data_IF_265068845358
#
_entry.id   IF_265068845358
#
_cell.length_a   1.000
_cell.length_b   1.000
_cell.length_c   1.000
_cell.angle_alpha   90.00
_cell.angle_beta   90.00
_cell.angle_gamma   90.00
#
_symmetry.space_group_name_H-M   'P 1'
#
loop_
_entity.id
_entity.type
_entity.pdbx_description
1 polymer ?
#
# COMPACT_ATOMS: atom_id res chain seq x y z
N UNK A 1 -2.42 -21.46 7.93
CA UNK A 1 -1.59 -22.52 7.34
C UNK A 1 -0.25 -22.71 5.94
N UNK A 2 0.27 -23.20 5.35
CA UNK A 2 0.68 -23.45 4.58
C UNK A 2 0.37 -23.40 3.58
N UNK A 3 -0.63 -23.56 3.14
CA UNK A 3 -1.69 -22.96 1.82
C UNK A 3 -2.04 -21.72 1.59
N UNK A 4 -2.10 -21.09 2.58
CA UNK A 4 -2.43 -19.90 2.85
C UNK A 4 -1.55 -18.38 2.78
N UNK A 5 -0.24 -19.35 3.33
CA UNK A 5 1.32 -18.38 2.78
C UNK A 5 1.27 -18.83 1.69
N UNK A 6 1.23 -19.94 0.91
CA UNK A 6 1.61 -20.23 -0.18
C UNK A 6 0.27 -19.37 -1.43
N UNK A 7 -0.52 -19.32 -0.98
CA UNK A 7 -1.57 -18.21 -1.51
C UNK A 7 -1.03 -16.76 -1.71
N UNK A 8 -0.73 -16.37 -0.36
CA UNK A 8 -0.64 -15.11 -0.14
C UNK A 8 0.89 -14.61 -1.30
N UNK A 9 1.92 -15.38 -0.86
CA UNK A 9 3.18 -15.52 -1.85
C UNK A 9 2.62 -15.45 -3.38
N UNK A 10 2.15 -16.41 -3.79
CA UNK A 10 1.69 -16.00 -5.38
C UNK A 10 0.68 -14.69 -5.23
N UNK A 11 -0.23 -14.26 -4.76
CA UNK A 11 -0.85 -13.05 -4.78
C UNK A 11 0.19 -11.75 -4.78
N UNK A 12 1.00 -11.50 -3.75
CA UNK A 12 1.85 -11.01 -4.04
C UNK A 12 2.91 -10.73 -4.88
N UNK A 13 3.34 -12.00 -5.68
CA UNK A 13 4.01 -12.05 -6.49
C UNK A 13 3.56 -11.29 -7.97
N UNK A 14 2.11 -11.44 -8.35
CA UNK A 14 1.50 -10.90 -9.28
C UNK A 14 1.22 -9.51 -8.72
N UNK A 15 1.80 -8.81 -10.02
CA UNK A 15 1.62 -7.19 -10.78
C UNK A 15 0.14 -6.62 -10.40
N UNK A 16 -1.22 -7.25 -10.60
CA UNK A 16 -2.46 -6.93 -10.86
C UNK A 16 -2.86 -7.23 -9.39
N UNK A 17 -2.58 -7.46 -8.74
CA UNK A 17 -2.86 -8.17 -7.19
C UNK A 17 -2.39 -6.72 -6.24
N UNK A 18 -0.68 -6.51 -6.50
CA UNK A 18 -0.52 -5.47 -5.40
C UNK A 18 -1.02 -4.28 -6.07
N UNK A 19 -1.47 -4.02 -7.52
CA UNK A 19 -2.25 -2.52 -8.01
C UNK A 19 -3.01 -2.54 -7.84
N UNK A 20 -3.81 -3.71 -7.20
CA UNK A 20 -5.23 -3.69 -6.96
C UNK A 20 -5.49 -2.85 -5.25
N UNK A 21 -4.42 -3.57 -4.53
CA UNK A 21 -4.36 -3.97 -3.00
C UNK A 21 -3.59 -1.97 -3.24
N UNK A 22 -3.17 -1.37 -3.65
CA UNK A 22 -2.52 -0.51 -3.82
C UNK A 22 -4.31 0.73 -4.11
N UNK A 23 -4.93 0.54 -4.82
CA UNK A 23 -5.65 1.38 -5.69
C UNK A 23 -6.80 1.43 -4.87
N UNK A 24 -7.00 0.61 -3.76
CA UNK A 24 -8.17 0.04 -2.75
C UNK A 24 -7.97 0.87 -1.23
N UNK A 25 -6.54 1.59 -1.04
CA UNK A 25 -6.06 2.63 0.32
C UNK A 25 -6.35 4.03 0.03
N UNK A 26 -7.47 3.82 0.53
CA UNK A 26 -7.93 5.09 0.88
C UNK A 26 -7.29 6.27 1.47
N UNK A 27 -6.07 6.64 1.43
CA UNK A 27 -4.75 7.51 1.59
C UNK A 27 -5.34 8.70 2.50
N UNK A 28 -6.43 9.53 2.63
CA UNK A 28 -6.90 10.32 3.04
C UNK A 28 -7.63 9.90 4.58
N UNK A 29 -8.38 8.70 4.16
CA UNK A 29 -8.79 8.33 5.53
C UNK A 29 -7.69 7.67 6.56
N UNK A 30 -6.94 6.97 5.92
CA UNK A 30 -5.41 6.92 6.81
C UNK A 30 -5.06 8.21 7.27
N UNK A 31 -4.51 9.28 6.37
CA UNK A 31 -3.87 10.30 6.97
C UNK A 31 -4.70 10.95 7.96
N UNK A 32 -6.18 10.70 8.22
CA UNK A 32 -6.64 11.36 8.88
C UNK A 32 -6.90 11.01 10.58
N UNK A 33 -6.50 9.38 10.43
CA UNK A 33 -5.75 8.95 11.94
C UNK A 33 -4.78 9.38 12.73
N UNK A 34 -3.81 10.32 12.25
CA UNK A 34 -3.22 10.90 12.59
C UNK A 34 -3.27 12.63 12.73
N UNK A 35 -3.53 13.06 11.28
CA UNK A 35 -3.66 14.71 11.01
C UNK A 35 -5.12 15.01 11.48
N UNK A 36 -6.28 14.11 12.10
CA UNK A 36 -7.44 14.77 11.91
C UNK A 36 -7.98 15.20 10.77
N UNK A 37 -9.62 15.17 10.35
CA UNK A 37 -10.14 15.12 9.58
C UNK A 37 -9.69 16.49 8.18
N UNK A 38 -9.87 17.41 8.91
CA UNK A 38 -8.71 19.01 7.88
C UNK A 38 -7.51 18.84 7.56
N UNK A 39 -6.59 18.22 8.49
CA UNK A 39 -5.38 17.89 7.91
C UNK A 39 -4.86 17.13 6.93
N UNK A 40 -5.95 16.20 6.95
CA UNK A 40 -5.98 14.72 6.10
C UNK A 40 -5.17 14.20 4.73
N UNK A 41 -5.44 15.69 3.96
CA UNK A 41 -5.29 15.71 2.90
C UNK A 41 -4.07 16.20 2.38
N UNK A 42 -4.17 17.09 3.15
CA UNK A 42 -2.70 18.04 3.16
C UNK A 42 -1.64 17.33 3.28
N UNK A 43 -1.18 16.07 4.45
CA UNK A 43 -0.52 15.20 4.49
C UNK A 43 -0.34 14.49 3.62
N UNK A 44 -1.38 14.07 2.51
CA UNK A 44 -0.81 13.00 1.38
C UNK A 44 0.13 13.35 0.73
N UNK A 45 0.95 12.77 0.02
CA UNK A 45 1.90 12.60 -1.14
C UNK A 45 1.96 11.37 -2.07
N UNK A 46 2.28 11.78 -3.18
CA UNK A 46 1.52 10.77 -4.03
C UNK A 46 3.32 9.95 -4.56
N UNK A 47 4.20 10.56 -4.02
CA UNK A 47 5.44 10.65 -4.77
C UNK A 47 6.55 11.08 -3.42
N UNK A 48 7.51 9.76 -3.73
CA UNK A 48 8.45 9.71 -2.79
C UNK A 48 9.64 11.15 -2.54
N UNK A 49 9.73 11.81 -3.48
CA UNK A 49 10.18 13.26 -3.86
C UNK A 49 9.07 14.12 -4.05
N UNK A 50 9.11 15.17 -3.65
CA UNK A 50 8.37 16.74 -3.87
C UNK A 50 7.99 16.88 -4.98
N UNK A 51 6.25 16.91 -5.81
CA UNK A 51 6.55 16.98 -7.41
C UNK A 51 7.22 17.61 -8.06
N UNK A 52 7.57 19.01 -7.06
CA UNK A 52 8.29 20.56 -7.79
C UNK A 52 10.11 20.83 -6.99
N UNK A 53 10.26 19.41 -6.87
CA UNK A 53 11.51 19.90 -5.64
C UNK A 53 12.73 20.07 -6.42
N UNK A 54 12.68 19.02 -7.92
CA UNK A 54 13.65 19.75 -8.86
C UNK A 54 12.75 20.00 -10.17
N UNK A 55 13.19 20.54 -11.21
CA UNK A 55 12.94 20.81 -12.85
C UNK A 55 13.75 20.13 -13.51
N UNK A 56 13.72 19.76 -14.73
CA UNK A 56 14.48 19.81 -16.05
C UNK A 56 13.44 20.44 -16.89
N UNK A 57 14.27 21.59 -17.69
CA UNK A 57 13.69 22.82 -18.15
C UNK A 57 12.43 23.36 -17.68
N UNK A 58 11.42 23.25 -18.64
CA UNK A 58 10.09 23.70 -17.93
C UNK A 58 9.47 22.99 -17.17
N UNK A 59 9.73 21.74 -16.79
CA UNK A 59 9.02 20.24 -16.58
C UNK A 59 9.41 19.93 -15.05
N UNK A 60 8.60 20.23 -14.07
CA UNK A 60 8.85 19.76 -12.94
C UNK A 60 8.51 17.76 -12.48
N UNK A 61 9.44 17.51 -11.61
CA UNK A 61 9.86 16.11 -11.39
C UNK A 61 8.44 15.17 -11.25
N UNK A 62 7.49 15.69 -10.61
CA UNK A 62 6.05 15.36 -11.17
C UNK A 62 5.56 15.32 -12.35
N UNK A 63 6.05 16.29 -13.16
CA UNK A 63 5.53 16.19 -14.18
C UNK A 63 5.83 15.04 -15.26
N UNK A 64 6.98 14.96 -15.19
CA UNK A 64 7.74 14.35 -15.94
C UNK A 64 7.46 12.62 -15.47
N UNK A 65 7.11 12.38 -13.86
CA UNK A 65 6.74 10.80 -13.43
C UNK A 65 5.06 10.68 -14.41
N UNK A 66 4.35 12.08 -13.73
CA UNK A 66 3.16 11.51 -14.74
C UNK A 66 3.39 11.33 -15.79
N UNK A 67 4.33 11.71 -16.99
CA UNK A 67 3.73 11.62 -18.23
C UNK A 67 4.54 10.31 -18.33
N UNK A 68 5.24 9.30 -17.72
CA UNK A 68 6.03 8.13 -17.75
C UNK A 68 4.97 7.05 -17.13
N UNK A 69 3.78 7.60 -16.58
CA UNK A 69 3.06 6.56 -15.53
C UNK A 69 2.58 5.61 -16.85
N UNK A 70 1.51 6.25 -17.82
CA UNK A 70 0.76 5.36 -18.86
C UNK A 70 2.19 3.92 -19.29
N UNK A 71 3.58 4.03 -19.72
CA UNK A 71 4.37 3.51 -19.60
C UNK A 71 4.39 2.26 -19.10
N UNK A 72 3.60 1.94 -17.60
CA UNK A 72 3.68 1.30 -16.75
C UNK A 72 2.32 0.00 -16.96
N UNK A 73 1.36 1.16 -17.66
CA UNK A 73 0.44 0.38 -17.75
C UNK A 73 -0.88 1.29 -17.59
N UNK A 74 -1.89 0.73 -18.49
CA UNK A 74 -3.52 1.47 -18.90
C UNK A 74 -3.97 2.56 -17.33
N UNK A 75 -3.98 1.53 -16.56
CA UNK A 75 -4.12 1.84 -15.51
C UNK A 75 -3.64 2.73 -14.62
N UNK A 76 -2.94 3.27 -15.07
CA UNK A 76 -1.61 4.54 -14.49
C UNK A 76 -2.00 5.80 -15.65
N UNK A 77 -2.96 5.55 -16.82
CA UNK A 77 -3.33 6.82 -17.04
C UNK A 77 -4.37 7.34 -16.23
N UNK A 78 -4.22 8.98 -16.56
CA UNK A 78 -4.42 10.08 -15.84
C UNK A 78 -4.85 9.97 -14.03
N UNK A 79 -3.12 9.25 -12.97
CA UNK A 79 -3.41 9.28 -12.03
C UNK A 79 -2.73 10.86 -11.78
N UNK A 80 -3.09 11.49 -10.86
CA UNK A 80 -2.89 12.86 -10.75
C UNK A 80 -2.10 12.50 -9.35
N UNK A 81 -0.59 13.06 -9.41
CA UNK A 81 0.39 12.89 -8.24
C UNK A 81 0.65 13.88 -7.67
N UNK A 82 0.15 14.89 -7.98
CA UNK A 82 0.18 16.16 -6.80
C UNK A 82 0.13 15.75 -5.43
N UNK A 83 0.74 16.57 -4.58
CA UNK A 83 0.75 16.27 -3.25
C UNK A 83 -0.36 16.97 -2.51
N UNK A 84 -0.77 17.03 -1.67
CA UNK A 84 -1.98 17.47 -0.65
C UNK A 84 -3.69 17.21 -1.41
N UNK A 85 -3.73 15.73 -1.84
CA UNK A 85 -4.57 15.00 -2.05
C UNK A 85 -4.64 13.66 -2.76
N UNK A 86 -5.53 12.89 -2.56
CA UNK A 86 -4.75 11.14 -2.84
C UNK A 86 -5.33 10.89 -4.28
N UNK A 87 -4.36 10.79 -5.01
CA UNK A 87 -3.97 10.54 -6.09
C UNK A 87 -4.15 9.49 -6.90
N UNK A 88 -3.85 7.87 -5.68
CA UNK A 88 -4.18 6.80 -5.91
C UNK A 88 -5.35 5.56 -5.80
N UNK A 89 -6.01 6.41 -4.65
CA UNK A 89 -7.22 6.06 -4.61
C UNK A 89 -8.43 5.47 -5.53
N UNK A 90 -8.66 4.58 -5.92
CA UNK A 90 -9.82 4.15 -7.24
C UNK A 90 -10.24 2.96 -6.84
N UNK A 91 -11.56 3.14 -6.44
CA UNK A 91 -12.37 1.49 -6.09
C UNK A 91 -12.43 0.93 -7.58
N UNK A 92 -13.09 1.62 -8.59
CA UNK A 92 -12.83 1.02 -9.67
C UNK A 92 -11.75 0.41 -10.62
N UNK A 93 -10.85 1.27 -10.21
CA UNK A 93 -9.39 0.27 -10.81
C UNK A 93 -9.02 -0.46 -9.79
N UNK A 94 -9.12 -0.72 -8.55
CA UNK A 94 -8.75 -1.82 -7.85
C UNK A 94 -9.28 -2.81 -8.12
N UNK A 95 -11.07 -2.89 -8.33
CA UNK A 95 -11.37 -3.81 -8.81
C UNK A 95 -11.00 -4.45 -9.90
N UNK A 96 -10.96 -3.38 -10.90
CA UNK A 96 -10.37 -4.08 -12.45
C UNK A 96 -9.10 -4.89 -11.99
N UNK A 97 -8.16 -4.37 -11.67
CA UNK A 97 -6.71 -4.50 -11.58
C UNK A 97 -7.15 -6.07 -10.52
N UNK A 98 -7.67 -6.62 -9.53
CA UNK A 98 -8.19 -7.44 -8.59
C UNK A 98 -8.68 -8.84 -9.52
N UNK A 99 -9.84 -8.32 -10.54
CA UNK A 99 -10.04 -9.50 -11.31
C UNK A 99 -9.62 -10.04 -12.45
N UNK A 100 -8.69 -9.43 -12.84
CA UNK A 100 -7.32 -9.72 -14.06
C UNK A 100 -6.15 -10.55 -12.63
N UNK A 101 -5.86 -10.19 -11.83
CA UNK A 101 -5.24 -11.50 -11.10
C UNK A 101 -5.97 -12.14 -10.44
N UNK A 102 -7.36 -12.21 -10.31
CA UNK A 102 -8.23 -13.67 -9.92
C UNK A 102 -7.83 -14.31 -10.48
N UNK A 103 -8.47 -14.44 -12.03
CA UNK A 103 -8.04 -15.12 -12.72
C UNK A 103 -7.11 -16.03 -13.26
N UNK A 104 -5.88 -15.20 -13.26
CA UNK A 104 -4.58 -15.62 -13.16
C UNK A 104 -4.30 -16.70 -11.99
N UNK A 105 -4.65 -16.08 -10.62
CA UNK A 105 -4.23 -16.64 -9.48
C UNK A 105 -5.03 -17.95 -9.48
N UNK A 106 -6.39 -17.91 -9.57
CA UNK A 106 -7.25 -19.22 -9.22
C UNK A 106 -6.89 -20.34 -10.53
N UNK A 107 -6.01 -20.20 -11.86
CA UNK A 107 -5.34 -21.07 -12.77
C UNK A 107 -4.47 -21.21 -11.63
N UNK A 108 -3.76 -20.95 -10.84
CA UNK A 108 -2.54 -21.47 -10.20
C UNK A 108 -2.84 -22.21 -9.19
N UNK A 109 -4.18 -22.39 -8.39
CA UNK A 109 -4.82 -23.22 -7.75
C UNK A 109 -4.32 -22.60 -6.00
N UNK A 110 -4.65 -20.93 -6.39
CA UNK A 110 -4.61 -20.15 -5.36
C UNK A 110 -6.27 -19.89 -4.67
N UNK A 111 -6.30 -19.95 -3.29
CA UNK A 111 -6.95 -19.83 -2.14
C UNK A 111 -7.81 -18.61 -2.14
N UNK A 112 -8.52 -18.20 -1.92
CA UNK A 112 -9.25 -17.21 -1.39
C UNK A 112 -10.31 -17.23 -0.15
N UNK A 113 -9.93 -16.07 0.67
CA UNK A 113 -9.52 -15.24 0.47
C UNK A 113 -7.73 -15.08 0.81
N UNK A 114 -7.30 -13.98 0.30
CA UNK A 114 -5.95 -13.62 0.54
C UNK A 114 -5.86 -13.49 1.53
N UNK A 115 -5.13 -13.48 2.68
CA UNK A 115 -4.50 -12.66 3.96
C UNK A 115 -3.07 -11.85 3.86
N UNK A 116 -3.29 -10.60 4.29
CA UNK A 116 -1.93 -9.92 4.54
C UNK A 116 -1.90 -9.70 6.04
N UNK A 117 -0.58 -10.63 6.19
CA UNK A 117 -0.53 -9.40 7.41
C UNK A 117 0.30 -8.37 8.04
N UNK A 118 -0.33 -7.73 8.36
CA UNK A 118 0.06 -6.27 8.77
C UNK A 118 0.39 -6.05 10.36
N UNK A 119 1.59 -6.44 10.98
CA UNK A 119 1.90 -6.33 12.41
C UNK A 119 2.56 -4.95 12.70
N UNK A 120 2.39 -4.54 14.36
CA UNK A 120 1.64 -3.19 14.62
C UNK A 120 2.23 -3.35 16.10
N UNK A 121 2.92 -2.10 16.36
CA UNK A 121 3.27 -2.19 17.92
C UNK A 121 1.68 -1.38 18.60
N UNK A 122 1.47 -2.41 19.19
CA UNK A 122 0.10 -2.07 20.22
C UNK A 122 0.50 -1.27 21.33
N UNK A 123 1.23 -0.39 21.84
CA UNK A 123 1.28 0.43 22.03
C UNK A 123 1.04 2.34 21.16
N UNK A 124 1.34 1.86 20.08
CA UNK A 124 1.53 2.76 19.36
C UNK A 124 -0.36 2.94 18.57
N UNK A 125 -1.11 3.59 19.84
CA UNK A 125 -2.53 4.07 19.10
C UNK A 125 -2.46 5.14 17.37
N UNK A 126 -2.00 5.57 17.50
CA UNK A 126 -2.04 6.39 15.76
C UNK A 126 -1.80 5.34 14.74
N UNK A 127 -0.71 4.28 15.20
CA UNK A 127 -0.42 3.18 14.01
C UNK A 127 -1.44 2.52 14.03
N UNK A 128 -1.82 2.20 14.93
CA UNK A 128 -2.59 0.72 15.31
C UNK A 128 -4.11 1.63 14.30
N UNK A 129 -4.37 2.79 15.17
CA UNK A 129 -5.94 3.44 14.27
C UNK A 129 -5.25 3.51 12.78
N UNK A 130 -4.34 3.69 12.25
CA UNK A 130 -4.04 3.79 10.95
C UNK A 130 -4.10 2.53 9.73
N UNK A 131 -3.55 1.36 10.83
CA UNK A 131 -3.91 0.05 10.32
C UNK A 131 -5.63 -0.28 9.95
N UNK A 132 -5.76 -0.16 11.06
CA UNK A 132 -6.92 -0.31 10.89
C UNK A 132 -8.13 0.51 9.56
N UNK A 133 -7.84 1.29 10.04
CA UNK A 133 -7.89 2.05 8.41
C UNK A 133 -7.76 1.52 7.35
N UNK A 134 -6.61 1.45 6.54
CA UNK A 134 -5.85 0.18 5.82
C UNK A 134 -7.04 -0.80 5.57
N UNK A 135 -7.12 -1.58 6.55
CA UNK A 135 -7.54 -3.40 6.43
C UNK A 135 -9.26 -2.41 5.89
N UNK A 136 -9.91 -2.14 6.90
CA UNK A 136 -11.18 -1.08 6.59
C UNK A 136 -10.79 -0.76 4.96
N UNK A 137 -10.33 0.28 4.35
CA UNK A 137 -10.56 0.62 2.94
C UNK A 137 -10.25 -0.58 2.26
N UNK A 138 -9.64 -1.51 2.14
CA UNK A 138 -9.15 -2.36 1.39
C UNK A 138 -10.03 -3.84 1.35
N UNK A 139 -10.35 -3.78 2.49
CA UNK A 139 -11.53 -5.06 2.80
C UNK A 139 -13.21 -4.68 2.26
N UNK A 140 -13.27 -3.05 2.21
CA UNK A 140 -14.78 -2.38 1.69
C UNK A 140 -14.72 -2.24 0.35
N UNK A 141 -13.09 -2.44 -0.38
CA UNK A 141 -13.01 -1.87 -1.91
C UNK A 141 -13.00 -3.44 -2.47
N UNK A 142 -12.14 -4.60 -1.79
CA UNK A 142 -12.38 -5.53 -2.64
C UNK A 142 -12.91 -6.85 -2.21
N UNK A 143 -13.86 -6.71 -1.48
CA UNK A 143 -14.28 -7.62 -0.39
C UNK A 143 -13.33 -8.68 0.43
N UNK A 144 -14.33 -8.91 1.42
CA UNK A 144 -13.42 -9.68 2.21
C UNK A 144 -13.71 -11.17 2.18
N UNK A 145 -14.37 -11.29 1.14
CA UNK A 145 -14.09 -12.43 0.15
C UNK A 145 -13.50 -12.63 -0.22
N UNK A 146 -12.76 -11.56 -0.61
CA UNK A 146 -11.36 -12.02 -2.02
C UNK A 146 -10.17 -11.54 -1.04
N UNK A 147 -9.93 -10.18 0.05
CA UNK A 147 -9.00 -9.74 0.64
C UNK A 147 -9.36 -9.46 2.08
N UNK A 148 -8.67 -10.54 3.02
CA UNK A 148 -8.33 -10.07 4.53
C UNK A 148 -6.94 -9.09 4.85
N UNK A 149 -7.25 -8.26 5.64
CA UNK A 149 -5.74 -8.07 6.38
C UNK A 149 -6.01 -8.12 7.68
N UNK A 150 -5.11 -8.98 8.27
CA UNK A 150 -5.17 -9.31 9.49
C UNK A 150 -4.33 -8.45 10.49
N UNK A 151 -4.61 -7.33 10.99
CA UNK A 151 -4.16 -6.83 11.91
C UNK A 151 -3.26 -7.28 13.30
N UNK A 152 -1.78 -7.09 13.18
CA UNK A 152 -1.57 -8.21 14.28
C UNK A 152 -0.87 -6.82 15.63
N UNK A 153 -1.71 -6.76 16.61
CA UNK A 153 -1.00 -5.84 17.58
C UNK A 153 0.12 -6.53 18.41
N UNK A 154 0.63 -6.24 18.77
CA UNK A 154 2.24 -6.87 19.59
C UNK A 154 3.00 -6.03 20.37
N UNK A 155 3.95 -7.04 20.97
CA UNK A 155 4.71 -5.82 21.88
C UNK A 155 5.74 -5.41 20.69
N UNK A 156 6.90 -3.93 20.55
CA UNK A 156 7.43 -3.18 20.03
C UNK A 156 8.77 -4.26 19.46
N UNK A 157 9.26 -4.88 20.83
CA UNK A 157 10.14 -5.88 20.50
C UNK A 157 9.93 -7.10 19.69
N UNK A 158 8.83 -7.50 20.25
CA UNK A 158 7.99 -8.37 18.83
C UNK A 158 7.75 -8.11 17.74
N UNK A 159 7.64 -7.23 17.45
CA UNK A 159 7.22 -6.22 15.92
C UNK A 159 8.95 -6.23 15.19
N UNK A 160 10.05 -6.08 15.87
CA UNK A 160 11.00 -5.61 15.37
C UNK A 160 11.23 -6.78 15.09
N UNK A 161 11.49 -8.32 15.78
CA UNK A 161 12.27 -9.27 16.19
C UNK A 161 11.49 -9.99 14.78
N UNK A 162 10.01 -10.15 14.53
CA UNK A 162 9.31 -10.39 13.42
C UNK A 162 9.52 -9.71 11.98
N UNK A 163 10.48 -8.59 12.17
CA UNK A 163 10.52 -7.35 11.03
C UNK A 163 12.05 -7.08 11.06
N UNK A 164 12.52 -6.10 11.19
CA UNK A 164 13.74 -5.69 10.87
C UNK A 164 14.50 -6.10 11.23
N UNK A 165 14.46 -6.77 12.42
CA UNK A 165 15.76 -7.88 13.38
C UNK A 165 15.40 -9.18 12.85
N UNK A 166 14.62 -9.71 12.56
CA UNK A 166 14.64 -10.97 11.77
C UNK A 166 15.81 -11.55 11.56
N UNK A 167 16.19 -12.84 11.58
CA UNK A 167 17.37 -13.73 11.20
C UNK A 167 17.37 -13.36 9.76
N UNK A 168 16.59 -13.92 9.41
CA UNK A 168 16.57 -14.51 7.55
C UNK A 168 15.27 -14.04 7.23
N UNK A 169 15.50 -13.81 5.98
CA UNK A 169 13.92 -13.53 5.35
C UNK A 169 12.63 -14.45 5.52
N UNK A 170 12.89 -16.04 5.52
CA UNK A 170 11.82 -17.00 5.99
C UNK A 170 11.40 -16.40 7.99
N UNK A 171 11.97 -15.88 8.51
CA UNK A 171 11.69 -16.04 9.77
C UNK A 171 10.86 -14.06 10.04
N UNK A 172 10.67 -13.30 8.80
CA UNK A 172 9.99 -12.48 8.45
C UNK A 172 8.61 -12.36 8.29
N UNK A 173 7.49 -12.13 9.33
CA UNK A 173 6.18 -12.80 9.38
C UNK A 173 5.35 -11.48 9.14
N UNK A 174 5.02 -10.64 7.80
CA UNK A 174 4.69 -9.97 7.68
C UNK A 174 4.33 -9.52 5.89
N UNK A 175 3.21 -9.27 5.29
CA UNK A 175 3.07 -8.88 4.15
C UNK A 175 2.94 -7.30 3.59
N UNK A 176 2.52 -6.51 4.89
CA UNK A 176 2.16 -4.93 4.70
C UNK A 176 3.15 -4.28 6.10
N UNK A 177 4.17 -3.44 5.38
CA UNK A 177 4.40 -2.57 6.57
C UNK A 177 3.87 -1.36 6.84
N UNK A 178 3.52 -0.79 7.98
CA UNK A 178 3.01 0.47 8.57
C UNK A 178 4.02 0.91 9.54
N UNK A 179 5.00 1.00 9.30
CA UNK A 179 6.21 1.59 10.39
C UNK A 179 7.83 1.85 9.77
N UNK A 180 7.30 1.80 8.24
CA UNK A 180 8.55 2.60 7.36
C UNK A 180 8.66 3.96 7.58
N UNK A 181 9.69 4.69 8.03
CA UNK A 181 9.84 6.09 7.19
C UNK A 181 10.99 6.09 6.84
N UNK A 182 11.13 6.82 5.48
CA UNK A 182 12.21 7.51 4.37
C UNK A 182 11.52 8.66 3.80
N UNK A 183 12.93 9.66 3.96
CA UNK A 183 12.93 10.64 3.82
C UNK A 183 14.56 11.48 3.08
N UNK A 184 14.51 12.06 1.46
CA UNK A 184 15.78 12.02 0.98
C UNK A 184 16.55 13.46 2.02
N UNK A 185 18.26 12.98 2.28
CA UNK A 185 18.67 13.69 2.83
C UNK A 185 19.76 14.52 1.85
N UNK A 186 19.60 14.33 0.74
CA UNK A 186 20.12 15.36 -0.28
C UNK A 186 19.16 16.37 -1.00
N UNK A 187 19.91 17.50 -1.56
CA UNK A 187 19.64 19.05 -2.14
C UNK A 187 18.54 17.67 -3.93
N UNK A 188 19.51 16.91 -4.31
CA UNK A 188 19.00 16.50 -5.58
C UNK A 188 19.19 14.98 -5.63
N UNK A 189 17.52 14.36 -6.13
CA UNK A 189 17.83 13.13 -5.44
C UNK A 189 18.33 12.19 -7.21
#
# INVERSE_FOLDING_TARGET
TDAEKDSTKKALLNKDFRQSVNFAIDRTAYSAQLNGEKGAALAVRNLLVKPDFVYAGDKSFGDLVTEKMPSYGDEWSGVNLKDSQDGLFNADKAKTEFNKAKEALQAQGVQFPIHLDLPVDQAAKPTVARAQSLKQSVEKTLGKENVVVDVHQMSQDDLLNSTLYAANAAAEDWDISNGVIWSPDYQDP
#
